data_IF_835150080449
#
_entry.id   IF_835150080449
#
_cell.length_a   1.000
_cell.length_b   1.000
_cell.length_c   1.000
_cell.angle_alpha   90.00
_cell.angle_beta   90.00
_cell.angle_gamma   90.00
#
_symmetry.space_group_name_H-M   'P 1'
#
loop_
_entity.id
_entity.type
_entity.pdbx_description
1 polymer ?
#
# COMPACT_ATOMS: atom_id res chain seq x y z
N UNK A 1 13.95 -10.85 8.80
CA UNK A 1 12.96 -11.26 9.40
C UNK A 1 11.60 -10.66 8.25
N UNK A 2 10.54 -11.47 7.86
CA UNK A 2 9.92 -11.03 6.92
C UNK A 2 8.45 -10.77 7.90
N UNK A 3 7.55 -9.98 7.59
CA UNK A 3 6.02 -9.86 8.20
C UNK A 3 4.87 -9.80 7.29
N UNK A 4 3.56 -10.60 7.51
CA UNK A 4 2.68 -9.69 6.16
C UNK A 4 1.87 -9.05 7.47
N UNK A 5 1.07 -8.08 7.37
CA UNK A 5 0.01 -7.44 7.55
C UNK A 5 -1.17 -7.43 7.02
N UNK A 6 -2.56 -7.58 7.02
CA UNK A 6 -3.44 -7.61 6.00
C UNK A 6 -4.30 -6.65 7.13
N UNK A 7 -4.57 -5.41 6.25
CA UNK A 7 -5.38 -4.30 7.17
C UNK A 7 -5.99 -3.32 6.07
N UNK A 8 -6.61 -2.32 6.82
CA UNK A 8 -7.39 -1.58 6.18
C UNK A 8 -6.96 -0.48 5.56
N UNK A 9 -7.61 0.30 4.54
CA UNK A 9 -6.89 1.73 3.74
C UNK A 9 -6.44 2.69 5.12
N UNK A 10 -7.13 3.13 5.29
CA UNK A 10 -6.34 4.19 6.85
C UNK A 10 -4.93 3.89 7.17
N UNK A 11 -4.87 2.52 7.31
CA UNK A 11 -3.34 1.78 7.85
C UNK A 11 -2.23 1.90 7.14
N UNK A 12 -2.95 1.72 5.93
CA UNK A 12 -1.71 1.34 5.01
C UNK A 12 -1.83 3.03 4.40
N UNK A 13 -2.52 4.18 4.37
CA UNK A 13 -2.17 5.27 4.33
C UNK A 13 -1.12 5.72 5.35
N UNK A 14 -0.87 5.42 6.46
CA UNK A 14 -0.14 5.98 7.19
C UNK A 14 1.49 5.22 6.95
N UNK A 15 1.28 4.14 6.84
CA UNK A 15 2.71 3.24 6.06
C UNK A 15 2.71 4.01 5.28
N UNK A 16 2.36 4.66 4.18
CA UNK A 16 2.81 5.37 3.27
C UNK A 16 3.44 7.29 3.54
N UNK A 17 2.86 7.65 4.35
CA UNK A 17 2.98 8.33 5.41
C UNK A 17 4.66 8.80 5.78
N UNK A 18 4.43 7.38 6.44
CA UNK A 18 6.28 7.30 7.22
C UNK A 18 6.85 6.66 6.45
N UNK A 19 7.31 6.22 5.21
CA UNK A 19 7.70 5.41 4.35
C UNK A 19 8.05 6.20 3.16
N UNK A 20 7.79 7.18 2.75
CA UNK A 20 7.45 8.09 1.41
C UNK A 20 8.48 9.39 1.48
N UNK A 21 9.31 9.66 0.50
CA UNK A 21 10.04 10.97 0.64
C UNK A 21 9.21 11.91 0.85
N UNK A 22 9.70 12.93 1.41
CA UNK A 22 8.69 14.13 1.28
C UNK A 22 8.48 14.38 -0.12
N UNK A 23 7.00 15.15 -0.28
CA UNK A 23 6.99 15.56 -1.51
C UNK A 23 6.08 14.57 -2.43
N UNK A 24 6.10 12.90 -1.73
CA UNK A 24 5.99 11.96 -2.33
C UNK A 24 4.28 12.00 -2.49
N UNK A 25 3.18 11.87 -3.80
CA UNK A 25 1.98 11.98 -3.71
C UNK A 25 1.51 10.85 -3.76
N UNK A 26 0.84 10.48 -2.94
CA UNK A 26 0.64 9.28 -3.11
C UNK A 26 -0.93 8.73 -3.98
N UNK A 27 -1.00 7.68 -4.40
CA UNK A 27 -1.76 7.37 -5.39
C UNK A 27 -3.20 6.60 -4.75
N UNK A 28 -4.32 6.23 -5.20
CA UNK A 28 -5.44 6.01 -4.70
C UNK A 28 -4.81 4.64 -3.81
N UNK A 29 -5.56 4.66 -2.46
CA UNK A 29 -5.28 2.83 -2.07
C UNK A 29 -6.28 1.94 -2.60
N UNK A 30 -5.52 0.62 -3.49
CA UNK A 30 -5.99 -0.39 -3.81
C UNK A 30 -6.40 -1.00 -3.17
N UNK A 31 -7.91 -1.87 -3.15
CA UNK A 31 -8.46 -3.16 -2.18
C UNK A 31 -7.27 -4.40 -2.66
N UNK A 32 -6.79 -5.35 -1.81
CA UNK A 32 -5.97 -6.20 -2.37
C UNK A 32 -4.70 -6.20 -2.85
N UNK A 33 -4.28 -4.85 -2.75
CA UNK A 33 -3.18 -4.60 -3.03
C UNK A 33 -1.68 -4.87 -2.19
N UNK A 34 -0.96 -5.71 -2.62
CA UNK A 34 0.41 -5.84 -2.18
C UNK A 34 1.19 -4.68 -1.86
N UNK A 35 1.86 -4.17 -0.62
CA UNK A 35 2.91 -2.89 -0.36
C UNK A 35 3.67 -3.82 0.33
N UNK A 36 5.04 -3.47 -0.28
CA UNK A 36 6.33 -3.84 0.08
C UNK A 36 7.19 -2.88 0.68
N UNK A 37 7.54 -2.73 2.17
CA UNK A 37 8.10 -1.89 3.00
C UNK A 37 9.80 -2.98 3.63
N UNK A 38 10.26 -1.98 3.44
CA UNK A 38 12.21 -2.53 4.15
C UNK A 38 12.49 -1.59 4.93
N UNK A 39 12.25 -2.09 6.85
CA UNK A 39 12.69 -0.80 7.37
C UNK A 39 14.62 -1.47 7.88
N UNK A 40 15.20 -0.80 7.81
CA UNK A 40 16.37 -1.03 8.33
C UNK A 40 16.64 -0.75 9.99
N UNK A 41 18.02 -1.09 10.18
CA UNK A 41 18.41 -1.18 11.16
C UNK A 41 18.31 -0.11 12.35
N UNK A 42 18.45 1.14 11.75
CA UNK A 42 18.31 2.35 12.29
C UNK A 42 16.36 3.00 12.21
N UNK A 43 15.58 1.67 12.18
CA UNK A 43 14.28 2.26 11.76
C UNK A 43 13.95 3.32 10.22
N UNK A 44 14.53 3.13 9.52
CA UNK A 44 14.39 4.05 8.31
C UNK A 44 13.38 3.12 7.81
N UNK A 45 12.35 3.63 7.33
CA UNK A 45 11.16 3.22 6.28
C UNK A 45 11.99 3.61 4.76
N UNK A 46 11.64 2.41 4.29
CA UNK A 46 11.79 2.69 2.62
C UNK A 46 10.47 1.61 1.60
N UNK A 47 9.63 2.51 0.80
CA UNK A 47 8.83 2.29 0.04
C UNK A 47 9.86 0.56 -0.97
N UNK A 48 9.34 -0.18 -1.28
CA UNK A 48 10.05 -1.55 -2.27
C UNK A 48 9.02 -0.91 -3.42
N UNK A 49 7.65 -2.01 -3.27
CA UNK A 49 6.27 -1.69 -3.71
C UNK A 49 5.05 -0.75 -3.68
N UNK A 50 4.63 -0.51 -4.04
CA UNK A 50 3.50 0.28 -3.33
C UNK A 50 2.20 0.30 -4.22
N UNK A 51 0.94 -0.36 -3.85
CA UNK A 51 0.05 -0.53 -4.61
C UNK A 51 0.02 -1.65 -5.96
N UNK A 52 1.05 -2.53 -5.13
CA UNK A 52 0.62 -4.04 -6.72
C UNK A 52 -0.46 -4.59 -6.45
N UNK A 53 -1.22 -4.83 -7.70
CA UNK A 53 -2.24 -5.31 -8.08
C UNK A 53 -1.72 -6.78 -8.96
N UNK A 54 -0.93 -6.95 -9.61
CA UNK A 54 -0.66 -7.80 -10.88
C UNK A 54 -0.71 -8.99 -10.35
N UNK A 55 -1.29 -9.91 -9.58
CA UNK A 55 -1.48 -11.04 -9.03
C UNK A 55 -3.17 -11.40 -9.49
N UNK A 56 -4.05 -10.16 -9.45
CA UNK A 56 -4.83 -10.32 -9.80
C UNK A 56 -5.36 -10.28 -11.52
N UNK A 57 -4.54 -10.18 -12.05
CA UNK A 57 -4.65 -10.01 -13.54
C UNK A 57 -4.79 -11.64 -13.77
N UNK A 58 -5.70 -11.24 -15.28
CA UNK A 58 -7.06 -12.20 -15.41
C UNK A 58 -7.95 -12.84 -14.43
N UNK A 59 -7.86 -12.71 -13.27
CA UNK A 59 -9.16 -12.79 -12.13
C UNK A 59 -10.61 -12.13 -12.44
N UNK A 60 -10.27 -11.41 -13.42
CA UNK A 60 -12.47 -10.82 -13.90
C UNK A 60 -12.28 -9.74 -12.53
N UNK A 61 -11.90 -9.25 -12.16
CA UNK A 61 -11.90 -8.44 -11.27
C UNK A 61 -12.16 -6.75 -11.47
N UNK A 62 -13.12 -6.24 -11.17
CA UNK A 62 -12.97 -5.09 -11.48
C UNK A 62 -12.05 -3.70 -10.65
N UNK A 63 -10.80 -3.45 -11.23
CA UNK A 63 -9.97 -2.61 -10.99
C UNK A 63 -10.60 -1.06 -10.47
N UNK A 64 -11.59 -0.42 -10.53
CA UNK A 64 -12.25 0.70 -9.95
C UNK A 64 -13.23 0.18 -9.35
N UNK A 65 -13.61 -0.64 -8.65
CA UNK A 65 -14.75 -0.76 -7.95
C UNK A 65 -13.81 -1.43 -6.39
N UNK A 66 -12.78 -1.90 -6.30
CA UNK A 66 -11.55 -2.01 -5.09
C UNK A 66 -11.07 -1.07 -4.52
N UNK A 67 -11.61 0.74 -4.77
CA UNK A 67 -10.41 1.42 -4.29
C UNK A 67 -11.52 2.46 -3.07
N UNK A 68 -11.38 2.36 -1.94
CA UNK A 68 -11.90 3.36 -1.31
C UNK A 68 -11.43 4.67 -1.23
N UNK A 69 -11.97 5.70 -1.28
CA UNK A 69 -11.45 7.15 -1.28
C UNK A 69 -11.30 7.60 -0.41
N UNK A 70 -11.68 9.19 -0.34
CA UNK A 70 -11.25 9.87 0.75
C UNK A 70 -11.67 9.85 2.50
N UNK A 71 -13.10 8.71 2.70
CA UNK A 71 -13.59 8.39 3.65
C UNK A 71 -13.75 6.72 3.58
N UNK A 72 -12.97 5.40 3.02
CA UNK A 72 -13.00 4.81 3.28
C UNK A 72 -12.15 4.39 4.48
N UNK A 73 -12.66 4.60 5.78
CA UNK A 73 -11.91 3.25 6.78
C UNK A 73 -12.34 2.35 7.19
#
# INVERSE_FOLDING_TARGET
QRIVVVTHGGVIREFFNRAAPRGSRRGKILNVSVNVLRISDKMEWSIKSWGDVSHLDGVGYLGNAFGGDRTSG
#
